data_IF_213371213983
#
_entry.id   IF_213371213983
#
_cell.length_a   1.000
_cell.length_b   1.000
_cell.length_c   1.000
_cell.angle_alpha   90.00
_cell.angle_beta   90.00
_cell.angle_gamma   90.00
#
_symmetry.space_group_name_H-M   'P 1'
#
loop_
_entity.id
_entity.type
_entity.pdbx_description
1 polymer ?
#
# COMPACT_ATOMS: atom_id res chain seq x y z
N UNK A 1 16.61 2.22 2.40
CA UNK A 1 15.58 1.12 2.56
C UNK A 1 14.48 2.87 1.93
N UNK A 2 14.19 2.87 0.52
CA UNK A 2 13.34 3.56 0.25
C UNK A 2 11.75 3.60 1.13
N UNK A 3 11.05 4.71 1.32
CA UNK A 3 9.77 4.75 2.35
C UNK A 3 8.83 3.32 2.01
N UNK A 4 8.71 3.34 0.71
CA UNK A 4 7.79 2.54 0.39
C UNK A 4 8.15 0.94 0.93
N UNK A 5 9.52 0.63 0.86
CA UNK A 5 9.61 -0.20 1.55
C UNK A 5 9.68 -0.75 3.05
N UNK A 6 10.17 0.62 3.42
CA UNK A 6 10.34 0.41 4.80
C UNK A 6 8.88 0.57 5.59
N UNK A 7 7.22 0.90 4.71
CA UNK A 7 6.22 1.18 5.12
C UNK A 7 5.69 -0.21 4.80
N UNK A 8 6.24 -0.83 3.81
CA UNK A 8 5.64 -2.12 3.94
C UNK A 8 6.24 -3.30 4.82
N UNK A 9 7.60 -3.16 6.03
CA UNK A 9 7.95 -3.48 6.43
C UNK A 9 6.91 -3.31 7.48
N UNK A 10 7.10 -1.91 8.07
CA UNK A 10 5.94 -1.90 9.13
C UNK A 10 4.77 -2.15 9.32
N UNK A 11 4.14 -2.17 7.88
CA UNK A 11 2.92 -2.41 8.12
C UNK A 11 2.52 -4.24 8.37
N UNK A 12 3.27 -4.77 7.95
CA UNK A 12 3.43 -6.37 7.88
C UNK A 12 2.57 -7.01 8.34
N UNK A 13 1.92 -6.84 9.63
CA UNK A 13 1.47 -7.13 11.11
C UNK A 13 0.62 -5.90 11.35
N UNK A 14 -0.01 -5.12 9.90
CA UNK A 14 -1.44 -4.40 10.15
C UNK A 14 -2.55 -5.24 10.76
N UNK A 15 -3.74 -4.71 11.48
CA UNK A 15 -4.68 -5.28 12.08
C UNK A 15 -5.51 -4.73 11.79
N UNK A 16 -5.79 -3.39 11.57
CA UNK A 16 -6.91 -2.59 11.27
C UNK A 16 -7.59 -2.63 10.09
N UNK A 17 -8.89 -3.51 10.23
CA UNK A 17 -9.41 -3.61 8.88
C UNK A 17 -9.95 -2.57 7.81
N UNK A 18 -10.00 -2.71 6.67
CA UNK A 18 -10.61 -1.82 5.78
C UNK A 18 -12.06 -2.18 5.69
N UNK A 19 -12.69 -2.44 4.84
CA UNK A 19 -14.38 -3.45 4.03
C UNK A 19 -13.65 -4.96 4.54
N UNK A 20 -12.96 -5.58 3.67
CA UNK A 20 -12.51 -7.25 3.87
C UNK A 20 -10.94 -6.92 3.48
N UNK A 21 -10.51 -6.29 3.65
CA UNK A 21 -8.61 -6.26 3.40
C UNK A 21 -7.79 -5.62 4.92
N UNK A 22 -7.08 -5.50 5.16
CA UNK A 22 -5.82 -5.04 5.99
C UNK A 22 -4.89 -4.36 5.27
N UNK A 23 -4.52 -4.62 4.13
CA UNK A 23 -3.57 -4.12 3.65
C UNK A 23 -3.82 -4.96 2.04
N UNK A 24 -3.19 -3.48 1.04
CA UNK A 24 -3.11 -3.95 -0.31
C UNK A 24 -1.70 -3.51 -1.06
N UNK A 25 -0.96 -4.49 -1.62
CA UNK A 25 0.10 -3.62 -2.02
C UNK A 25 -0.11 -4.46 -3.92
N UNK A 26 0.57 -3.27 -4.03
CA UNK A 26 0.73 -3.44 -5.75
C UNK A 26 1.89 -3.13 -6.36
N UNK A 27 1.91 -4.36 -7.12
CA UNK A 27 3.10 -5.13 -7.60
C UNK A 27 3.31 -5.13 -9.10
N UNK A 28 3.98 -4.83 -9.81
CA UNK A 28 4.27 -4.79 -11.16
C UNK A 28 4.35 -6.83 -11.46
N UNK A 29 3.78 -6.77 -12.68
CA UNK A 29 3.66 -8.58 -12.99
C UNK A 29 5.08 -8.92 -13.65
N UNK A 30 6.11 -8.76 -13.74
CA UNK A 30 7.27 -8.96 -14.23
C UNK A 30 7.49 -10.06 -13.13
N UNK A 31 8.63 -11.25 -13.89
CA UNK A 31 9.36 -12.24 -12.84
C UNK A 31 9.60 -11.86 -11.52
N UNK A 32 10.20 -10.91 -11.64
CA UNK A 32 10.47 -10.35 -10.09
C UNK A 32 9.68 -9.10 -9.68
N UNK A 33 8.36 -9.73 -9.17
CA UNK A 33 7.50 -8.57 -9.12
C UNK A 33 8.26 -6.95 -8.09
N UNK A 34 8.06 -6.23 -8.40
CA UNK A 34 8.30 -4.57 -7.56
C UNK A 34 6.94 -3.99 -7.07
N UNK A 35 7.42 -3.49 -5.72
CA UNK A 35 6.03 -3.22 -5.02
C UNK A 35 6.35 -1.20 -5.75
N UNK A 36 4.72 -0.84 -6.38
CA UNK A 36 4.22 0.17 -6.51
C UNK A 36 3.93 1.24 -5.21
N UNK A 37 2.91 0.66 -4.60
CA UNK A 37 1.99 0.87 -3.47
C UNK A 37 1.59 0.01 -2.66
N UNK A 38 1.26 0.94 -1.58
CA UNK A 38 0.75 -0.10 -0.20
C UNK A 38 0.37 1.11 0.48
N UNK A 39 -1.16 0.47 0.57
CA UNK A 39 -2.31 0.78 1.50
C UNK A 39 -2.17 0.12 2.47
N UNK A 40 -3.05 0.98 3.88
CA UNK A 40 -3.69 0.38 4.86
C UNK A 40 -5.18 1.28 5.14
N UNK A 41 -5.77 0.99 5.76
CA UNK A 41 -6.64 1.70 6.17
C UNK A 41 -6.73 3.08 6.25
N UNK A 42 -5.58 3.53 7.52
CA UNK A 42 -5.58 4.75 7.84
C UNK A 42 -4.22 5.37 6.97
N UNK A 43 -3.43 5.04 5.60
CA UNK A 43 -2.14 5.41 5.48
C UNK A 43 -2.15 5.00 3.83
N UNK A 44 -1.14 5.43 3.19
CA UNK A 44 -0.34 4.57 2.34
C UNK A 44 0.83 5.39 1.54
N UNK A 45 2.10 4.35 1.00
CA UNK A 45 3.12 4.82 0.42
C UNK A 45 3.11 4.47 -0.69
N UNK A 46 3.85 5.29 -1.67
CA UNK A 46 3.93 5.38 -3.19
C UNK A 46 5.29 5.06 -3.81
N UNK A 47 6.03 4.56 -4.45
CA UNK A 47 6.63 4.54 -5.21
C UNK A 47 7.19 5.82 -6.48
N UNK A 48 7.95 6.43 -7.01
CA UNK A 48 8.28 7.36 -7.17
C UNK A 48 7.71 7.67 -8.69
N UNK A 49 7.06 8.54 -9.57
CA UNK A 49 6.28 8.63 -10.51
C UNK A 49 5.17 8.31 -10.96
N UNK A 50 3.92 7.54 -10.03
CA UNK A 50 2.86 7.04 -9.70
C UNK A 50 2.02 8.54 -8.91
N UNK A 51 0.91 7.86 -9.11
CA UNK A 51 -0.15 8.46 -8.38
C UNK A 51 -1.22 8.03 -7.64
N UNK A 52 -1.35 8.16 -6.22
CA UNK A 52 -2.83 7.58 -5.75
C UNK A 52 -3.89 8.62 -5.89
N UNK A 53 -5.06 8.41 -5.98
CA UNK A 53 -6.61 8.81 -5.55
C UNK A 53 -7.22 8.11 -4.67
N UNK A 54 -7.45 8.46 -3.81
CA UNK A 54 -8.45 8.42 -3.22
C UNK A 54 -10.06 8.61 -3.09
N UNK A 55 -11.16 8.05 -3.13
CA UNK A 55 -11.91 8.92 -2.42
C UNK A 55 -12.69 8.25 -1.08
N UNK A 56 -13.08 9.34 -0.39
CA UNK A 56 -13.49 8.60 0.57
C UNK A 56 -14.69 8.13 1.02
N UNK A 57 -15.21 7.29 1.71
CA UNK A 57 -16.58 6.62 1.89
C UNK A 57 -17.79 7.66 1.85
N UNK A 58 -18.63 7.96 1.75
CA UNK A 58 -19.99 8.54 2.36
C UNK A 58 -20.30 8.30 3.80
N UNK A 59 -19.84 8.60 4.40
CA UNK A 59 -20.09 8.23 6.23
C UNK A 59 -19.77 9.70 6.56
#
# INVERSE_FOLDING_TARGET
MNNLEKFISETRDEKNPMDNWTRVIIETEEKNPKPIAVITNDNFELAKGFRIRLLPSEN
#
